data_IF_512802647014
#
_entry.id   IF_512802647014
#
_cell.length_a   1.000
_cell.length_b   1.000
_cell.length_c   1.000
_cell.angle_alpha   90.00
_cell.angle_beta   90.00
_cell.angle_gamma   90.00
#
_symmetry.space_group_name_H-M   'P 1'
#
loop_
_entity.id
_entity.type
_entity.pdbx_description
1 polymer ?
#
# COMPACT_ATOMS: atom_id res chain seq x y z
N UNK A 1 58.01 -40.89 0.67
CA UNK A 1 56.51 -40.45 1.48
C UNK A 1 56.04 -39.11 0.99
N UNK A 2 55.36 -39.09 -0.08
CA UNK A 2 54.75 -37.22 -0.27
C UNK A 2 53.04 -37.30 0.00
N UNK A 3 53.12 -36.31 1.06
CA UNK A 3 51.95 -36.50 1.45
C UNK A 3 51.22 -35.35 0.84
N UNK A 4 50.37 -35.50 -0.37
CA UNK A 4 49.52 -34.40 -1.34
C UNK A 4 48.35 -34.14 -0.35
N UNK A 5 48.87 -32.52 -0.20
CA UNK A 5 47.64 -31.91 0.41
C UNK A 5 46.63 -31.31 -0.78
N UNK A 6 45.05 -31.56 -0.66
CA UNK A 6 44.33 -31.28 -1.34
C UNK A 6 43.92 -30.04 -1.14
N UNK A 7 44.06 -28.53 -1.49
CA UNK A 7 43.29 -27.77 -0.91
C UNK A 7 42.07 -27.55 -1.64
N UNK A 8 40.84 -27.91 -1.07
CA UNK A 8 39.54 -27.24 -1.22
C UNK A 8 39.49 -26.35 -1.26
N UNK A 9 38.98 -25.45 -2.43
CA UNK A 9 38.62 -23.63 -2.27
C UNK A 9 37.35 -24.07 -2.59
N UNK A 10 36.62 -23.92 -1.40
CA UNK A 10 35.29 -23.39 -1.02
C UNK A 10 34.83 -22.29 -2.13
N UNK A 11 34.12 -22.11 -3.24
CA UNK A 11 33.59 -20.97 -4.01
C UNK A 11 31.99 -21.19 -3.23
N UNK A 12 32.47 -20.13 -2.19
CA UNK A 12 30.88 -19.72 -1.79
C UNK A 12 30.58 -18.57 -3.17
N UNK A 13 29.86 -18.70 -3.19
CA UNK A 13 28.66 -17.72 -4.40
C UNK A 13 27.48 -16.89 -3.43
N UNK A 14 28.00 -15.75 -3.21
CA UNK A 14 27.14 -14.73 -2.90
C UNK A 14 26.47 -14.47 -3.52
N UNK A 15 24.98 -15.21 -3.57
CA UNK A 15 23.50 -14.65 -4.58
C UNK A 15 22.79 -13.63 -3.78
N UNK A 16 24.02 -12.71 -3.26
CA UNK A 16 23.05 -11.15 -2.95
C UNK A 16 22.85 -9.88 -3.93
N UNK A 17 21.96 -9.75 -4.54
CA UNK A 17 21.32 -8.93 -5.18
C UNK A 17 20.09 -9.00 -6.21
N UNK A 18 19.08 -9.36 -5.99
CA UNK A 18 17.82 -9.24 -6.53
C UNK A 18 17.13 -7.96 -6.15
N UNK A 19 16.52 -8.01 -5.00
CA UNK A 19 16.01 -6.97 -4.03
C UNK A 19 15.38 -5.56 -4.42
N UNK A 20 16.67 -4.91 -4.85
CA UNK A 20 16.84 -3.42 -4.97
C UNK A 20 16.58 -2.98 -6.12
N UNK A 21 16.39 -3.81 -7.32
CA UNK A 21 15.35 -3.86 -8.23
C UNK A 21 13.77 -3.82 -8.41
N UNK A 22 13.04 -4.75 -7.52
CA UNK A 22 12.00 -4.70 -7.00
C UNK A 22 11.32 -3.28 -5.68
N UNK A 23 12.38 -3.41 -5.02
CA UNK A 23 11.86 -2.12 -3.77
C UNK A 23 11.92 -1.02 -4.59
N UNK A 24 12.76 -0.22 -5.62
CA UNK A 24 12.36 0.56 -6.53
C UNK A 24 11.20 0.91 -7.53
N UNK A 25 10.82 -0.35 -7.62
CA UNK A 25 9.59 -0.24 -8.51
C UNK A 25 8.90 -0.42 -7.74
N UNK A 26 8.15 -0.77 -6.55
CA UNK A 26 7.32 -0.99 -6.04
C UNK A 26 7.24 0.25 -5.60
N UNK A 27 8.04 1.31 -4.90
CA UNK A 27 7.53 2.62 -4.47
C UNK A 27 7.59 3.45 -5.58
N UNK A 28 7.87 3.40 -6.31
CA UNK A 28 7.09 3.71 -7.69
C UNK A 28 6.09 4.01 -7.95
N UNK A 29 4.95 2.52 -7.98
CA UNK A 29 3.72 2.67 -8.13
C UNK A 29 3.03 2.88 -6.88
N UNK A 30 3.55 2.82 -5.66
CA UNK A 30 2.68 2.97 -4.73
C UNK A 30 2.95 4.51 -4.83
N UNK A 31 4.09 5.57 -5.25
CA UNK A 31 3.84 6.82 -5.21
C UNK A 31 2.89 7.11 -5.97
N UNK A 32 2.34 7.13 -7.22
CA UNK A 32 1.40 7.03 -8.05
C UNK A 32 0.11 6.47 -7.57
N UNK A 33 -0.05 5.27 -6.76
CA UNK A 33 -1.38 4.85 -6.41
C UNK A 33 -1.96 5.79 -5.12
N UNK A 34 -0.87 6.45 -4.81
CA UNK A 34 -0.97 7.48 -3.47
C UNK A 34 -1.11 9.37 -3.43
N UNK A 35 -0.93 9.32 -4.97
CA UNK A 35 -0.57 10.28 -5.42
C UNK A 35 -1.31 11.35 -5.08
N UNK A 36 -0.84 12.46 -4.53
CA UNK A 36 -2.24 13.75 -3.52
C UNK A 36 -2.13 12.98 -2.13
N UNK A 37 -1.89 11.97 -1.41
CA UNK A 37 -2.00 11.79 -0.35
C UNK A 37 -0.70 12.48 0.49
N UNK A 38 -0.91 13.00 1.56
CA UNK A 38 -0.12 13.53 2.58
C UNK A 38 0.10 12.41 3.86
N UNK A 39 1.54 12.06 4.32
CA UNK A 39 1.60 11.03 5.60
C UNK A 39 1.40 12.05 6.21
N UNK A 40 1.47 11.17 7.46
CA UNK A 40 1.20 11.89 9.30
C UNK A 40 2.30 12.47 9.31
N UNK A 41 2.76 13.71 10.12
CA UNK A 41 4.01 14.24 10.17
C UNK A 41 4.95 13.75 11.08
N UNK A 42 6.15 13.43 10.77
CA UNK A 42 7.38 12.67 11.54
C UNK A 42 6.66 11.44 11.53
N UNK A 43 5.95 10.80 10.56
CA UNK A 43 5.78 9.35 10.22
C UNK A 43 7.10 8.52 9.71
N UNK A 44 7.38 7.13 9.73
CA UNK A 44 8.48 6.53 9.77
C UNK A 44 7.74 5.64 8.57
N UNK A 45 8.36 5.11 7.43
CA UNK A 45 8.33 4.01 6.67
C UNK A 45 8.39 2.58 7.05
N UNK A 46 7.70 1.76 7.11
CA UNK A 46 7.75 0.94 7.63
C UNK A 46 7.80 -0.21 6.55
N UNK A 47 7.03 -0.19 5.74
CA UNK A 47 7.14 -1.01 4.46
C UNK A 47 6.15 -0.61 3.14
N UNK A 48 6.64 -1.16 2.06
CA UNK A 48 6.38 -0.64 0.88
C UNK A 48 5.94 -1.92 0.22
N UNK A 49 4.77 -2.14 -0.76
CA UNK A 49 4.16 -3.22 -1.59
C UNK A 49 3.24 -2.80 -2.68
N UNK A 50 3.46 -3.24 -3.82
CA UNK A 50 2.53 -3.17 -4.68
C UNK A 50 2.18 -4.70 -5.33
N UNK A 51 0.47 -4.70 -5.52
CA UNK A 51 0.25 -5.38 -6.64
C UNK A 51 -0.44 -5.23 -7.79
N UNK A 52 -1.21 -5.68 -8.21
CA UNK A 52 -1.69 -5.58 -9.31
C UNK A 52 -2.80 -4.58 -9.72
N UNK A 53 -3.69 -4.15 -8.18
CA UNK A 53 -4.62 -3.73 -8.13
C UNK A 53 -4.49 -2.43 -7.30
N UNK A 54 -3.49 -2.92 -6.65
CA UNK A 54 -3.70 -1.62 -5.25
C UNK A 54 -1.78 -1.37 -4.93
N UNK A 55 -1.64 -0.65 -4.57
CA UNK A 55 -0.50 -0.16 -3.26
C UNK A 55 -0.77 -0.09 -2.44
N UNK A 56 0.37 -0.22 -1.35
CA UNK A 56 0.24 -0.41 0.28
C UNK A 56 1.30 0.36 0.70
N UNK A 57 1.35 1.18 1.72
CA UNK A 57 2.46 1.76 2.61
C UNK A 57 1.70 1.70 4.22
N UNK A 58 2.78 1.09 4.44
CA UNK A 58 3.13 1.04 6.23
C UNK A 58 3.96 1.63 6.57
N UNK A 59 2.97 2.34 7.99
CA UNK A 59 3.93 3.60 8.55
C UNK A 59 3.95 3.67 10.14
N UNK A 60 4.75 3.83 10.39
CA UNK A 60 4.55 4.04 12.11
C UNK A 60 4.49 5.79 12.18
N UNK A 61 3.74 6.52 13.13
CA UNK A 61 3.30 7.32 13.61
C UNK A 61 3.79 7.96 15.36
N UNK A 62 4.75 8.33 15.81
CA UNK A 62 4.75 9.03 17.07
C UNK A 62 3.48 9.94 17.74
N UNK A 63 2.26 9.26 17.16
CA UNK A 63 1.26 9.97 18.03
C UNK A 63 0.10 8.91 18.18
N UNK A 64 -0.64 8.90 19.39
CA UNK A 64 -2.44 7.91 19.44
C UNK A 64 -3.06 8.09 17.66
N UNK A 65 -3.32 6.70 17.97
CA UNK A 65 -4.52 6.81 16.76
C UNK A 65 -5.30 7.30 16.34
N UNK A 66 -6.30 7.74 17.11
CA UNK A 66 -7.09 9.12 17.15
C UNK A 66 -6.64 10.42 16.73
N UNK A 67 -5.70 10.90 17.64
CA UNK A 67 -5.06 11.94 16.60
C UNK A 67 -4.79 11.91 15.19
N UNK A 68 -3.86 10.73 15.07
CA UNK A 68 -3.58 10.63 13.53
C UNK A 68 -5.18 10.23 12.58
N UNK A 69 -6.19 10.16 13.16
CA UNK A 69 -7.08 10.22 12.25
C UNK A 69 -7.92 11.03 12.26
N UNK A 70 -7.85 11.98 13.22
CA UNK A 70 -8.27 13.51 13.53
C UNK A 70 -7.60 13.78 12.46
N UNK A 71 -6.43 13.91 12.31
CA UNK A 71 -5.57 14.87 11.28
C UNK A 71 -5.99 14.18 9.97
N UNK A 72 -6.16 12.88 9.78
CA UNK A 72 -6.67 12.69 8.27
C UNK A 72 -7.75 13.09 7.50
N UNK A 73 -8.29 13.04 8.72
CA UNK A 73 -9.96 13.55 8.83
C UNK A 73 -10.07 14.87 7.95
N UNK A 74 -9.43 15.99 8.43
CA UNK A 74 -9.22 17.36 8.20
C UNK A 74 -8.17 17.39 6.65
N UNK A 75 -6.96 16.27 6.76
CA UNK A 75 -5.99 16.53 5.66
C UNK A 75 -6.94 16.22 4.33
N UNK A 76 -7.61 15.03 4.17
CA UNK A 76 -8.55 14.61 3.06
C UNK A 76 -9.22 15.55 2.50
N UNK A 77 -9.94 16.30 3.62
CA UNK A 77 -11.00 16.78 3.45
C UNK A 77 -10.09 18.27 2.45
N UNK A 78 -9.15 19.18 2.76
CA UNK A 78 -8.34 19.83 2.29
C UNK A 78 -7.90 19.59 1.16
N UNK A 79 -7.03 18.33 0.68
CA UNK A 79 -6.94 18.05 -0.53
C UNK A 79 -8.02 17.42 -1.50
N UNK A 80 -9.11 17.80 -1.54
CA UNK A 80 -10.02 16.85 -2.35
C UNK A 80 -10.40 15.86 -2.09
N UNK A 81 -10.70 15.46 -1.10
CA UNK A 81 -11.11 13.64 -1.22
C UNK A 81 -12.01 14.25 -0.41
N UNK A 82 -12.78 12.85 -0.78
CA UNK A 82 -14.47 12.58 0.48
C UNK A 82 -14.28 12.24 1.07
N UNK A 83 -14.54 12.14 2.32
CA UNK A 83 -14.41 10.75 3.22
C UNK A 83 -15.37 9.89 3.20
N UNK A 84 -15.96 8.78 1.97
CA UNK A 84 -16.80 7.66 2.53
C UNK A 84 -17.12 6.60 3.82
N UNK A 85 -16.22 6.50 4.01
CA UNK A 85 -16.50 5.55 5.49
C UNK A 85 -15.50 6.34 6.78
N UNK A 86 -15.80 5.83 7.89
CA UNK A 86 -14.80 6.30 9.01
C UNK A 86 -15.71 5.86 9.94
N UNK A 87 -15.10 4.83 11.01
CA UNK A 87 -15.48 3.61 11.75
C UNK A 87 -14.19 3.27 12.08
N UNK A 88 -14.59 3.26 13.60
CA UNK A 88 -13.65 2.36 14.93
C UNK A 88 -14.32 1.20 15.04
N UNK A 89 -13.00 0.13 14.73
CA UNK A 89 -13.14 -1.91 14.59
C UNK A 89 -12.83 -2.12 16.24
N UNK A 90 -14.30 -3.40 16.42
CA UNK A 90 -13.85 -4.00 17.78
C UNK A 90 -12.43 -3.77 18.58
N UNK A 91 -11.64 -3.94 17.78
CA UNK A 91 -10.16 -3.95 17.73
C UNK A 91 -9.61 -2.78 18.21
N UNK A 92 -9.89 -1.79 17.85
CA UNK A 92 -9.81 -0.14 18.70
C UNK A 92 -9.36 -0.01 17.49
N UNK A 93 -8.94 -0.60 15.99
CA UNK A 93 -8.65 0.23 14.86
C UNK A 93 -9.17 1.30 14.38
N UNK A 94 -8.62 2.14 13.50
CA UNK A 94 -9.75 3.38 13.00
C UNK A 94 -9.59 2.72 11.15
N UNK A 95 -10.68 2.68 10.87
CA UNK A 95 -11.24 2.89 9.38
C UNK A 95 -11.46 3.89 9.01
N UNK A 96 -10.42 4.73 7.99
CA UNK A 96 -11.17 5.34 6.97
C UNK A 96 -11.14 5.22 5.56
N UNK A 97 -12.16 5.94 4.86
CA UNK A 97 -12.27 5.32 3.50
C UNK A 97 -12.77 6.71 2.85
N UNK A 98 -11.71 7.19 1.52
CA UNK A 98 -11.95 8.38 0.94
C UNK A 98 -11.95 8.00 -0.62
N UNK A 99 -12.65 8.87 -1.40
CA UNK A 99 -12.09 8.70 -2.68
C UNK A 99 -12.18 10.21 -2.97
N UNK A 100 -11.34 10.91 -4.32
CA UNK A 100 -11.39 11.66 -4.74
C UNK A 100 -11.07 11.69 -6.88
N UNK A 101 -12.45 11.70 -7.24
CA UNK A 101 -12.87 11.32 -8.94
C UNK A 101 -12.68 9.89 -8.97
N UNK A 102 -11.74 9.47 -10.12
CA UNK A 102 -11.18 7.74 -9.79
C UNK A 102 -10.44 7.30 -9.04
N UNK A 103 -9.67 7.75 -8.03
CA UNK A 103 -9.03 7.55 -6.99
C UNK A 103 -9.28 6.87 -5.68
N UNK A 104 -9.60 5.48 -4.92
CA UNK A 104 -9.65 5.29 -3.53
C UNK A 104 -8.58 5.21 -2.93
N UNK A 105 -8.62 5.32 -1.60
CA UNK A 105 -7.62 4.82 -0.30
C UNK A 105 -8.46 5.00 0.88
N UNK A 106 -7.76 3.48 0.90
CA UNK A 106 -8.27 3.24 2.22
C UNK A 106 -7.08 3.50 3.56
N UNK A 107 -7.26 3.78 4.50
CA UNK A 107 -6.44 4.38 5.75
C UNK A 107 -6.90 3.12 6.66
N UNK A 108 -6.25 2.51 7.42
CA UNK A 108 -6.21 1.51 8.33
C UNK A 108 -5.01 2.36 9.86
N UNK A 109 -6.12 2.16 10.69
CA UNK A 109 -4.38 2.84 12.14
C UNK A 109 -5.28 1.74 12.82
N UNK A 110 -3.53 1.11 13.41
CA UNK A 110 -4.14 0.00 14.64
C UNK A 110 -3.48 0.97 15.89
N UNK A 111 -3.10 0.98 16.51
CA UNK A 111 -3.54 1.79 18.00
C UNK A 111 -1.62 1.01 18.48
N UNK A 112 -0.88 1.38 19.11
CA UNK A 112 0.62 0.70 19.49
C UNK A 112 0.36 0.25 20.53
N UNK A 113 1.10 -0.33 21.00
CA UNK A 113 1.28 -0.83 22.00
C UNK A 113 1.65 0.41 23.28
N UNK A 114 0.66 0.70 24.66
CA UNK A 114 0.83 1.56 25.71
C UNK A 114 0.27 3.16 24.97
N UNK A 115 -0.24 2.32 23.70
CA UNK A 115 -0.55 4.42 23.13
C UNK A 115 -0.02 5.25 22.87
N UNK A 116 1.85 4.57 22.68
CA UNK A 116 2.84 5.79 22.64
C UNK A 116 2.89 6.10 20.57
N UNK A 117 2.51 5.25 20.18
CA UNK A 117 2.49 5.02 18.30
C UNK A 117 1.63 4.36 17.69
N UNK A 118 1.38 5.19 16.74
CA UNK A 118 0.72 4.34 16.14
C UNK A 118 1.27 3.69 14.20
N UNK A 119 1.00 2.07 14.49
CA UNK A 119 1.02 1.51 13.28
C UNK A 119 0.09 1.80 12.12
N UNK A 120 -0.26 2.60 10.99
CA UNK A 120 -1.22 2.98 9.77
C UNK A 120 -0.51 2.34 8.76
N UNK A 121 -1.66 1.89 7.69
CA UNK A 121 -1.55 1.44 6.15
C UNK A 121 -2.61 2.62 5.49
N UNK A 122 -1.50 2.28 4.64
CA UNK A 122 -2.76 3.55 3.34
C UNK A 122 -2.67 2.80 1.92
N UNK A 123 -3.47 2.23 1.65
CA UNK A 123 -3.77 1.64 0.65
C UNK A 123 -4.70 2.51 -0.34
N UNK A 124 -3.92 2.62 -1.77
CA UNK A 124 -4.56 3.26 -2.70
C UNK A 124 -4.70 2.38 -4.07
N UNK A 125 -5.47 2.75 -4.94
CA UNK A 125 -5.73 1.89 -5.89
C UNK A 125 -4.56 2.26 -7.14
N UNK A 126 -4.19 1.24 -7.89
CA UNK A 126 -3.29 1.62 -8.68
C UNK A 126 -4.45 2.16 -10.10
N UNK A 127 -4.26 3.38 -10.81
CA UNK A 127 -4.90 3.90 -11.77
C UNK A 127 -4.69 3.25 -13.25
N UNK A 128 -5.78 2.74 -13.50
CA UNK A 128 -5.89 2.36 -15.31
C UNK A 128 -6.67 1.41 -15.56
N UNK A 129 -6.23 0.29 -14.20
CA UNK A 129 -6.53 -1.34 -14.30
C UNK A 129 -8.47 -1.36 -14.39
N UNK A 130 -9.09 -0.48 -14.01
CA UNK A 130 -10.52 -0.64 -13.78
C UNK A 130 -11.39 -0.63 -15.15
N UNK A 131 -10.00 0.21 -16.14
CA UNK A 131 -10.89 0.42 -17.44
C UNK A 131 -11.04 -0.62 -18.39
N UNK A 132 -9.86 -1.56 -18.08
CA UNK A 132 -9.72 -3.10 -18.90
C UNK A 132 -10.57 -3.83 -18.31
N UNK A 133 -11.26 -4.13 -16.81
CA UNK A 133 -12.15 -5.27 -15.95
C UNK A 133 -13.37 -4.02 -16.92
N UNK A 134 -13.81 -3.34 -17.43
CA UNK A 134 -15.51 -2.81 -17.57
C UNK A 134 -15.38 -3.12 -18.85
N UNK A 135 -14.37 -2.78 -20.08
CA UNK A 135 -14.23 -3.05 -21.30
C UNK A 135 -14.59 -4.30 -21.42
N UNK A 136 -13.90 -5.29 -20.20
CA UNK A 136 -14.08 -7.12 -20.97
C UNK A 136 -15.48 -7.65 -20.28
N UNK A 137 -15.97 -6.96 -19.74
CA UNK A 137 -17.11 -6.72 -18.46
C UNK A 137 -18.57 -6.44 -19.96
N UNK A 138 -18.34 -5.49 -20.94
CA UNK A 138 -19.08 -4.77 -21.82
C UNK A 138 -19.26 -5.57 -23.08
N UNK A 139 -18.42 -6.60 -23.02
CA UNK A 139 -18.45 -7.55 -24.46
C UNK A 139 -18.88 -8.09 -24.80
N UNK A 140 -19.01 -9.30 -23.16
CA UNK A 140 -19.80 -10.46 -23.05
C UNK A 140 -21.29 -10.31 -23.05
N UNK A 141 -21.69 -8.96 -22.58
CA UNK A 141 -23.31 -8.76 -23.18
C UNK A 141 -23.68 -8.73 -24.22
N UNK A 142 -23.43 -8.04 -25.06
CA UNK A 142 -23.84 -7.50 -26.38
C UNK A 142 -23.53 -8.85 -27.27
N UNK A 143 -22.89 -9.99 -26.76
CA UNK A 143 -23.39 -11.14 -28.24
C UNK A 143 -24.04 -12.11 -27.44
N UNK A 144 -25.15 -12.11 -26.53
CA UNK A 144 -25.71 -12.88 -26.08
C UNK A 144 -27.84 -12.12 -26.52
N UNK A 145 -27.30 -11.22 -27.49
CA UNK A 145 -29.13 -10.63 -27.41
C UNK A 145 -29.41 -11.02 -28.98
N UNK A 146 -28.03 -11.76 -30.01
CA UNK A 146 -28.52 -11.85 -31.35
C UNK A 146 -28.91 -12.94 -31.67
N UNK A 147 -28.95 -14.13 -30.88
CA UNK A 147 -29.68 -15.25 -31.04
C UNK A 147 -30.96 -15.85 -30.35
N UNK A 148 -32.09 -15.07 -31.10
CA UNK A 148 -33.41 -15.34 -31.14
C UNK A 148 -34.29 -14.74 -32.40
#
# INVERSE_FOLDING_TARGET
MTTRLLAFVVVVVVAACERTGSDRTEREVAGEALKGLVTYPRSSLVSVSAGRDAAQLVLSAPAPAETVAAWYRRTLRRNGWELRADGMQPDGSISLYADSGRRSVWITLAPGAAGAATTYTLVGDIPGLDTARQRSGSSMSSKRIQRR
#
